data_IF_435219321672
#
_entry.id   IF_435219321672
#
_cell.length_a   1.000
_cell.length_b   1.000
_cell.length_c   1.000
_cell.angle_alpha   90.00
_cell.angle_beta   90.00
_cell.angle_gamma   90.00
#
_symmetry.space_group_name_H-M   'P 1'
#
loop_
_entity.id
_entity.type
_entity.pdbx_description
1 polymer ?
#
# COMPACT_ATOMS: atom_id res chain seq x y z
N UNK A 1 8.24 8.10 13.37
CA UNK A 1 7.31 7.45 13.06
C UNK A 1 6.13 7.72 12.33
N UNK A 2 5.89 7.31 11.17
CA UNK A 2 4.66 8.12 10.69
C UNK A 2 3.17 7.11 11.00
N UNK A 3 2.23 7.95 11.15
CA UNK A 3 0.61 7.98 11.36
C UNK A 3 0.57 7.11 10.09
N UNK A 4 0.26 5.52 10.23
CA UNK A 4 -0.21 5.33 9.17
C UNK A 4 -1.65 5.62 9.62
N UNK A 5 -2.44 5.70 8.30
CA UNK A 5 -4.27 5.33 8.20
C UNK A 5 -4.74 4.01 8.36
N UNK A 6 -5.25 3.98 9.74
CA UNK A 6 -5.66 2.39 9.90
C UNK A 6 -6.45 2.14 8.87
N UNK A 7 -7.00 2.61 8.13
CA UNK A 7 -7.90 2.23 6.61
C UNK A 7 -7.31 1.90 5.46
N UNK A 8 -5.52 2.39 5.26
CA UNK A 8 -4.36 1.47 4.55
C UNK A 8 -4.12 0.29 4.75
N UNK A 9 -4.58 0.10 5.96
CA UNK A 9 -4.14 -1.14 6.56
C UNK A 9 -5.04 -2.33 6.35
N UNK A 10 -6.63 -1.75 6.87
CA UNK A 10 -7.77 -2.58 6.98
C UNK A 10 -7.77 -3.04 5.28
N UNK A 11 -7.91 -2.21 4.82
CA UNK A 11 -7.51 -1.97 2.64
C UNK A 11 -6.76 -3.14 2.31
N UNK A 12 -5.58 -3.23 2.55
CA UNK A 12 -4.64 -4.01 2.44
C UNK A 12 -5.09 -5.51 2.80
N UNK A 13 -5.66 -5.89 4.19
CA UNK A 13 -6.33 -7.22 4.36
C UNK A 13 -7.43 -7.30 3.74
N UNK A 14 -8.07 -6.05 3.45
CA UNK A 14 -9.92 -6.62 2.88
C UNK A 14 -9.59 -7.21 1.34
N UNK A 15 -8.18 -6.48 0.54
CA UNK A 15 -7.92 -7.06 -0.94
C UNK A 15 -7.69 -8.51 -1.16
N UNK A 16 -6.77 -9.11 0.20
CA UNK A 16 -6.01 -9.61 0.38
C UNK A 16 -7.00 -10.89 0.54
N UNK A 17 -8.02 -10.97 1.49
CA UNK A 17 -9.54 -11.84 1.51
C UNK A 17 -10.07 -12.11 0.57
N UNK A 18 -10.15 -11.03 -0.53
CA UNK A 18 -11.73 -10.93 -1.93
C UNK A 18 -10.36 -11.26 -2.90
N UNK A 19 -8.90 -11.15 -2.82
CA UNK A 19 -8.40 -12.23 -3.81
C UNK A 19 -8.66 -13.71 -3.73
N UNK A 20 -9.22 -14.45 -2.31
CA UNK A 20 -9.21 -15.42 -2.58
C UNK A 20 -10.68 -15.72 -3.19
N UNK A 21 -11.55 -15.05 -3.61
CA UNK A 21 -12.22 -15.50 -4.30
C UNK A 21 -12.32 -14.83 -5.50
N UNK A 22 -12.12 -15.82 -6.75
CA UNK A 22 -12.34 -15.84 -8.17
C UNK A 22 -13.31 -14.13 -8.86
N UNK A 23 -14.44 -14.06 -8.17
CA UNK A 23 -15.67 -13.06 -8.74
C UNK A 23 -14.78 -11.45 -8.29
N UNK A 24 -14.18 -11.47 -7.20
CA UNK A 24 -13.76 -9.86 -6.38
C UNK A 24 -12.50 -9.75 -7.08
N UNK A 25 -11.85 -10.86 -7.87
CA UNK A 25 -10.06 -10.33 -8.56
C UNK A 25 -10.22 -8.71 -9.30
N UNK A 26 -11.54 -8.35 -10.21
CA UNK A 26 -11.86 -7.32 -10.61
C UNK A 26 -11.88 -6.04 -9.61
N UNK A 27 -12.35 -6.21 -8.92
CA UNK A 27 -12.60 -5.58 -7.95
C UNK A 27 -11.23 -5.36 -7.00
N UNK A 28 -10.66 -6.07 -6.29
CA UNK A 28 -9.25 -6.25 -6.01
C UNK A 28 -8.58 -5.39 -7.19
N UNK A 29 -8.08 -5.79 -8.31
CA UNK A 29 -7.50 -4.89 -9.19
C UNK A 29 -7.67 -3.24 -8.75
N UNK A 30 -9.14 -3.14 -9.23
CA UNK A 30 -9.48 -1.55 -8.88
C UNK A 30 -9.03 -1.02 -7.69
N UNK A 31 -9.33 -2.01 -6.59
CA UNK A 31 -8.49 -1.62 -4.81
C UNK A 31 -7.15 -1.21 -5.27
N UNK A 32 -6.37 -1.77 -5.51
CA UNK A 32 -4.90 -2.07 -5.57
C UNK A 32 -4.38 -0.54 -6.55
N UNK A 33 -5.46 -0.40 -7.88
CA UNK A 33 -4.94 0.59 -8.54
C UNK A 33 -5.31 1.99 -7.85
N UNK A 34 -6.69 1.92 -7.31
CA UNK A 34 -6.83 3.71 -6.34
C UNK A 34 -5.67 3.54 -5.12
N UNK A 35 -5.53 2.58 -4.37
CA UNK A 35 -4.64 2.94 -3.62
C UNK A 35 -2.72 3.40 -4.47
N UNK A 36 -2.68 2.62 -5.03
CA UNK A 36 -1.43 3.71 -5.91
C UNK A 36 -1.49 4.68 -6.22
N UNK A 37 -2.43 5.59 -6.96
CA UNK A 37 -2.89 6.71 -7.24
C UNK A 37 -2.63 7.66 -5.70
N UNK A 38 -3.73 7.49 -5.18
CA UNK A 38 -3.55 7.71 -3.41
C UNK A 38 -2.33 7.94 -3.39
N UNK A 39 -1.14 6.77 -2.91
CA UNK A 39 0.28 7.20 -3.02
C UNK A 39 1.08 7.64 -3.64
N UNK A 40 0.91 7.77 -5.02
CA UNK A 40 1.56 9.09 -6.09
C UNK A 40 1.29 10.52 -5.81
N UNK A 41 -0.57 10.19 -5.48
CA UNK A 41 -0.33 11.81 -4.98
C UNK A 41 0.25 12.50 -3.54
N UNK A 42 0.44 11.60 -2.50
CA UNK A 42 1.15 11.85 -1.50
C UNK A 42 2.63 11.99 -1.60
N UNK A 43 3.56 11.11 -2.93
CA UNK A 43 4.44 11.47 -3.06
C UNK A 43 4.61 12.59 -3.62
N UNK A 44 3.76 13.44 -4.45
CA UNK A 44 4.05 14.60 -5.11
C UNK A 44 3.91 15.52 -4.06
N UNK A 45 2.55 15.67 -3.27
CA UNK A 45 3.13 16.65 -2.18
C UNK A 45 3.77 16.73 -1.25
N UNK A 46 4.77 15.07 -0.99
CA UNK A 46 5.62 15.43 -0.04
C UNK A 46 7.23 15.57 -1.00
N UNK A 47 7.11 15.72 -2.43
CA UNK A 47 8.25 16.30 -3.33
C UNK A 47 8.03 17.87 -3.46
N UNK A 48 7.07 18.19 -3.35
CA UNK A 48 7.38 20.13 -3.23
C UNK A 48 7.89 20.40 -1.44
N UNK A 49 7.96 19.51 -0.66
CA UNK A 49 8.29 20.02 0.39
C UNK A 49 9.74 19.99 0.38
N UNK A 50 10.57 21.12 1.11
CA UNK A 50 12.31 21.09 0.70
C UNK A 50 13.04 19.73 1.79
N UNK A 51 13.22 18.62 0.86
CA UNK A 51 14.32 17.59 1.41
C UNK A 51 15.27 17.88 2.84
N UNK A 52 14.23 18.51 3.95
CA UNK A 52 14.98 18.19 5.30
C UNK A 52 14.94 17.50 6.16
N UNK A 53 15.47 16.33 5.65
CA UNK A 53 15.67 14.89 6.67
C UNK A 53 14.94 13.92 7.01
N UNK A 54 13.76 14.38 7.39
CA UNK A 54 12.67 13.55 7.25
C UNK A 54 11.48 13.10 6.39
N UNK A 55 11.27 14.26 5.29
CA UNK A 55 10.12 14.37 4.31
C UNK A 55 11.05 13.34 3.30
N UNK A 56 12.45 13.14 3.35
CA UNK A 56 12.86 11.99 1.78
C UNK A 56 12.85 10.89 2.45
N UNK A 57 13.09 10.36 3.74
CA UNK A 57 12.47 9.11 4.17
C UNK A 57 11.02 9.10 4.08
N UNK A 58 10.39 9.96 4.15
CA UNK A 58 8.88 9.64 3.86
C UNK A 58 8.68 9.07 2.00
N UNK A 59 9.40 10.00 1.72
CA UNK A 59 9.41 9.81 -0.31
C UNK A 59 9.87 8.33 -0.43
N UNK A 60 10.82 8.34 -0.19
CA UNK A 60 11.99 6.72 -0.18
C UNK A 60 10.84 5.68 0.45
N UNK A 61 9.89 5.95 1.69
CA UNK A 61 8.75 4.62 1.88
C UNK A 61 7.74 4.61 1.69
N UNK A 62 7.25 5.67 0.71
CA UNK A 62 5.95 5.82 -0.40
C UNK A 62 6.20 5.37 -1.53
N UNK A 63 7.50 5.12 -2.31
CA UNK A 63 7.89 5.02 -3.07
C UNK A 63 8.24 3.38 -2.93
N UNK A 64 8.70 2.74 -1.86
CA UNK A 64 8.57 1.22 -2.20
C UNK A 64 7.46 0.87 -1.82
N UNK A 65 6.49 1.54 -1.06
CA UNK A 65 4.82 1.06 -0.85
C UNK A 65 4.11 1.02 -2.86
N UNK A 66 4.57 1.96 -3.37
CA UNK A 66 4.05 2.13 -4.98
C UNK A 66 4.91 0.75 -5.46
N UNK A 67 5.76 0.61 -5.18
CA UNK A 67 6.64 -0.95 -6.20
C UNK A 67 6.16 -1.94 -5.65
N UNK A 68 5.82 -2.03 -4.33
CA UNK A 68 4.88 -3.23 -3.74
C UNK A 68 3.37 -3.25 -4.59
N UNK A 69 2.61 -2.42 -4.65
CA UNK A 69 1.40 -2.49 -4.95
C UNK A 69 1.18 -2.61 -6.68
N UNK A 70 2.01 -1.83 -7.48
CA UNK A 70 2.16 -2.21 -8.59
C UNK A 70 2.69 -3.71 -9.00
N UNK A 71 3.98 -4.32 -7.96
CA UNK A 71 4.04 -5.69 -8.26
C UNK A 71 2.86 -6.66 -8.21
N UNK A 72 1.85 -6.41 -7.63
CA UNK A 72 0.51 -6.88 -6.91
C UNK A 72 -0.66 -6.98 -7.93
N UNK A 73 -0.60 -5.40 -8.45
CA UNK A 73 -1.50 -5.13 -9.81
C UNK A 73 -1.41 -5.82 -10.94
N UNK A 74 0.13 -5.64 -11.64
CA UNK A 74 0.99 -6.86 -12.26
C UNK A 74 0.61 -8.04 -12.49
N UNK A 75 0.86 -8.74 -10.72
CA UNK A 75 0.39 -10.21 -10.82
C UNK A 75 -1.00 -10.60 -10.90
N UNK A 76 -1.88 -9.80 -10.45
CA UNK A 76 -3.16 -10.27 -10.68
C UNK A 76 -3.47 -9.75 -12.37
N UNK A 77 -3.06 -8.84 -13.20
CA UNK A 77 -3.20 -8.66 -14.26
C UNK A 77 -2.54 -9.98 -15.30
N UNK A 78 -1.79 -10.64 -14.99
CA UNK A 78 -1.14 -11.95 -15.29
C UNK A 78 -1.69 -13.23 -15.08
N UNK A 79 -3.10 -12.85 -13.94
CA UNK A 79 -3.60 -14.21 -13.65
C UNK A 79 -2.43 -14.94 -12.64
N UNK A 80 -1.59 -14.18 -11.94
CA UNK A 80 -0.90 -14.95 -10.66
C UNK A 80 -1.33 -14.64 -9.27
N UNK A 81 -2.25 -15.08 -9.10
CA UNK A 81 -2.58 -14.69 -7.50
C UNK A 81 -1.91 -15.22 -6.42
N UNK A 82 -1.42 -15.84 -6.66
CA UNK A 82 -0.49 -16.59 -5.43
C UNK A 82 1.11 -15.21 -4.97
N UNK A 83 1.80 -15.32 -6.48
CA UNK A 83 1.95 -13.61 -6.23
C UNK A 83 1.08 -12.26 -5.76
N UNK A 84 0.49 -12.25 -6.32
CA UNK A 84 0.03 -10.73 -5.77
C UNK A 84 -0.70 -11.05 -4.44
N UNK A 85 -0.96 -12.65 -3.77
CA UNK A 85 -1.24 -12.38 -1.88
C UNK A 85 0.41 -12.39 -2.03
N UNK A 86 1.11 -12.61 -1.78
CA UNK A 86 2.66 -12.91 -1.39
C UNK A 86 2.96 -11.14 -0.99
N UNK A 87 2.25 -10.46 -2.49
CA UNK A 87 3.31 -9.11 -2.31
C UNK A 87 2.39 -8.15 -1.57
N UNK A 88 1.21 -8.71 -0.93
CA UNK A 88 -0.46 -7.99 -0.60
C UNK A 88 0.64 -7.99 1.20
N UNK A 89 1.18 -9.80 1.18
CA UNK A 89 1.42 -9.95 2.50
C UNK A 89 2.88 -9.02 3.04
N UNK A 90 3.48 -9.21 1.80
CA UNK A 90 4.62 -7.93 2.02
C UNK A 90 4.44 -6.95 2.68
N UNK A 91 3.68 -5.74 1.73
CA UNK A 91 3.08 -4.45 1.76
C UNK A 91 2.04 -4.59 3.37
N UNK A 92 1.50 -5.39 3.72
CA UNK A 92 0.91 -5.51 5.16
C UNK A 92 2.33 -5.43 6.29
N UNK A 93 3.11 -6.22 5.93
CA UNK A 93 4.43 -6.77 6.76
C UNK A 93 5.26 -4.86 6.36
N UNK A 94 5.60 -4.27 5.42
CA UNK A 94 6.19 -3.23 5.31
C UNK A 94 5.64 -1.99 6.24
N UNK A 95 4.07 -2.47 6.15
CA UNK A 95 3.56 -1.33 6.63
C UNK A 95 3.34 -1.21 8.40
N UNK A 96 3.81 -2.51 9.06
CA UNK A 96 3.98 -2.76 10.68
C UNK A 96 4.99 -2.72 10.81
N UNK A 97 6.14 -2.78 10.30
CA UNK A 97 7.46 -2.13 10.19
C UNK A 97 7.89 -0.94 10.78
N UNK A 98 7.10 0.05 9.56
CA UNK A 98 7.55 1.24 9.27
C UNK A 98 7.10 2.32 9.64
N UNK A 99 5.44 2.15 10.27
CA UNK A 99 4.75 3.09 11.15
C UNK A 99 3.85 2.32 12.54
N UNK A 100 3.69 3.68 13.41
CA UNK A 100 2.60 3.13 14.32
C UNK A 100 1.33 3.28 13.62
N UNK A 101 0.64 2.44 14.34
CA UNK A 101 -0.91 1.99 14.68
C UNK A 101 -1.19 3.68 15.40
N UNK A 102 -1.56 4.52 14.62
CA UNK A 102 -2.32 5.09 15.56
C UNK A 102 -2.43 4.57 17.04
N UNK A 103 -2.31 5.05 17.81
CA UNK A 103 -3.24 4.90 19.44
C UNK A 103 -4.16 5.83 19.86
N UNK A 104 -5.48 5.43 19.91
CA UNK A 104 -6.28 5.93 20.52
C UNK A 104 -5.84 6.72 21.14
N UNK A 105 -6.16 8.29 21.13
CA UNK A 105 -6.25 9.30 21.87
C UNK A 105 -6.64 9.03 23.64
N UNK A 106 -6.66 8.95 24.44
CA UNK A 106 -7.11 9.14 25.89
C UNK A 106 -7.08 10.51 26.02
#
# INVERSE_FOLDING_TARGET
>A
MFMISKEAMEKAVDIKQKLANPAEKGECLTDIEHMIEVKQSHLWRADLGSCAGGLCAITGLIGIEIGILQGAAEALKNGNDGKAASLLEEYISFLKEHYEMERPGY
#
